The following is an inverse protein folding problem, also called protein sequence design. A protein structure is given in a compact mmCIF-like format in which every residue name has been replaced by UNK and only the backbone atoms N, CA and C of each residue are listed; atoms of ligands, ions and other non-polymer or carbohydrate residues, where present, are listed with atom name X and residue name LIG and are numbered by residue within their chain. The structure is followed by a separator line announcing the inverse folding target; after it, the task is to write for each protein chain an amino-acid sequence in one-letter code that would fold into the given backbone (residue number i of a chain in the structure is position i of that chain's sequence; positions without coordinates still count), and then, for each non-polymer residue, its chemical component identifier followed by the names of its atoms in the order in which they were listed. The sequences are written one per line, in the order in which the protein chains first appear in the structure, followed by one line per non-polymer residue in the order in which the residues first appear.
data_IF_087846199371
#
_entry.id   IF_087846199371
#
_cell.length_a   1.000
_cell.length_b   1.000
_cell.length_c   1.000
_cell.angle_alpha   90.00
_cell.angle_beta   90.00
_cell.angle_gamma   90.00
#
_symmetry.space_group_name_H-M   'P 1'
#
loop_
_entity.id
_entity.type
_entity.pdbx_description
1 polymer ?
#
# COMPACT_ATOMS: atom_id res chain seq x y z
N UNK A 1 12.42 -29.39 -15.20
CA UNK A 1 12.70 -28.15 -14.08
C UNK A 1 10.83 -27.94 -13.71
N UNK A 2 10.84 -27.86 -12.29
CA UNK A 2 9.60 -28.25 -11.28
C UNK A 2 9.44 -26.72 -11.75
N UNK A 3 8.14 -26.38 -12.38
CA UNK A 3 7.21 -25.23 -12.44
C UNK A 3 6.86 -24.48 -11.00
N UNK A 4 7.14 -23.43 -10.57
CA UNK A 4 6.59 -22.92 -9.27
C UNK A 4 5.35 -23.40 -9.49
N UNK A 5 4.84 -23.59 -9.18
CA UNK A 5 3.49 -24.05 -9.24
C UNK A 5 2.61 -23.06 -8.25
N UNK A 6 1.71 -22.54 -8.86
CA UNK A 6 1.04 -21.13 -7.91
C UNK A 6 0.18 -22.27 -7.09
N UNK A 7 0.44 -22.22 -5.02
CA UNK A 7 -0.29 -22.72 -4.67
C UNK A 7 -1.40 -21.94 -4.14
N UNK A 8 -2.57 -22.40 -4.49
CA UNK A 8 -4.37 -21.69 -4.60
C UNK A 8 -4.07 -21.12 -3.18
N UNK A 9 -3.77 -21.84 -1.64
CA UNK A 9 -3.56 -21.40 -0.62
C UNK A 9 -2.57 -19.89 -0.42
N UNK A 10 -1.64 -20.00 -1.09
CA UNK A 10 -1.05 -18.80 -1.31
C UNK A 10 -1.49 -17.65 -2.00
N UNK A 11 -2.47 -17.68 -3.21
CA UNK A 11 -3.13 -17.14 -4.25
C UNK A 11 -4.03 -16.48 -3.32
N UNK A 12 -4.94 -17.27 -2.40
CA UNK A 12 -6.50 -16.73 -2.24
C UNK A 12 -5.65 -15.93 -0.71
N UNK A 13 -4.58 -15.78 -0.26
CA UNK A 13 -4.17 -15.33 1.05
C UNK A 13 -3.68 -13.55 0.52
N UNK A 14 -3.44 -13.72 -0.75
CA UNK A 14 -3.03 -12.20 -1.87
C UNK A 14 -3.90 -11.78 -2.08
N UNK A 15 -5.33 -12.31 -2.25
CA UNK A 15 -6.44 -11.29 -3.15
C UNK A 15 -6.43 -10.01 -2.79
N UNK A 16 -6.63 -9.29 -3.04
CA UNK A 16 -7.14 -7.80 -3.13
C UNK A 16 -8.31 -7.71 -3.20
N UNK A 17 -9.06 -7.27 -2.01
CA UNK A 17 -10.65 -6.58 -2.41
C UNK A 17 -11.03 -5.29 -2.85
N UNK A 18 -9.90 -4.70 -3.22
CA UNK A 18 -9.98 -3.74 -4.08
C UNK A 18 -10.55 -2.04 -3.26
N UNK A 19 -10.60 -2.00 -2.07
CA UNK A 19 -10.18 -0.83 -1.13
C UNK A 19 -9.19 -0.32 -1.51
N UNK A 20 -9.10 1.24 -1.37
CA UNK A 20 -7.71 1.75 -1.40
C UNK A 20 -6.86 1.50 -0.12
N UNK A 21 -7.22 1.58 0.74
CA UNK A 21 -7.25 2.07 2.38
C UNK A 21 -6.30 0.49 2.41
N UNK A 22 -6.67 -0.77 1.83
CA UNK A 22 -5.92 -2.41 2.25
C UNK A 22 -4.31 -2.16 0.98
N UNK A 23 -4.45 -1.11 0.36
CA UNK A 23 -3.75 -1.07 -0.75
C UNK A 23 -2.63 -1.43 -0.17
N UNK A 24 -2.17 -0.38 0.51
CA UNK A 24 -0.49 -0.45 1.39
C UNK A 24 -0.36 -2.07 1.60
N UNK A 25 -0.64 -2.04 2.67
CA UNK A 25 -0.74 -3.27 2.87
C UNK A 25 -0.83 -4.66 2.42
N UNK A 26 -2.16 -4.92 1.37
CA UNK A 26 -1.61 -5.65 0.35
C UNK A 26 -0.74 -5.94 -0.59
N UNK A 27 0.35 -4.77 -0.97
CA UNK A 27 1.05 -4.43 -1.90
C UNK A 27 2.58 -4.53 -0.97
N UNK A 28 2.63 -4.57 0.20
CA UNK A 28 3.71 -4.93 1.43
C UNK A 28 3.54 -6.49 1.45
N UNK A 29 2.41 -7.48 1.32
CA UNK A 29 2.05 -8.93 1.25
C UNK A 29 2.21 -9.29 0.06
N UNK A 30 2.43 -9.13 -0.88
CA UNK A 30 2.61 -9.07 -2.39
C UNK A 30 4.21 -8.87 -2.46
N UNK A 31 4.74 -7.96 -1.93
CA UNK A 31 5.99 -7.41 -2.47
C UNK A 31 7.04 -8.73 -1.49
N UNK A 32 6.66 -9.13 -0.48
CA UNK A 32 6.93 -10.30 0.24
C UNK A 32 7.17 -11.42 0.22
N UNK A 33 5.93 -11.79 -0.73
CA UNK A 33 5.53 -13.15 -1.70
C UNK A 33 6.77 -13.12 -2.66
N UNK A 34 6.60 -12.30 -3.11
CA UNK A 34 7.91 -12.26 -4.51
C UNK A 34 9.18 -12.14 -4.03
N UNK A 35 9.38 -11.41 -3.00
CA UNK A 35 11.25 -11.47 -2.15
C UNK A 35 11.12 -13.37 -1.81
N UNK A 36 10.40 -13.93 -1.19
CA UNK A 36 10.38 -15.31 -1.04
C UNK A 36 10.88 -15.99 -2.12
N UNK A 37 9.76 -16.12 -3.61
CA UNK A 37 10.31 -16.47 -4.58
C UNK A 37 11.91 -16.29 -5.09
N UNK A 38 11.88 -15.22 -5.19
CA UNK A 38 13.54 -14.83 -5.56
C UNK A 38 14.18 -15.72 -4.54
N UNK A 39 14.07 -15.70 -3.59
CA UNK A 39 15.22 -16.39 -2.63
C UNK A 39 14.85 -17.93 -2.74
N UNK A 40 13.60 -18.59 -2.74
CA UNK A 40 14.04 -19.81 -3.09
C UNK A 40 14.39 -20.10 -4.66
N UNK A 41 13.86 -19.48 -5.57
CA UNK A 41 14.89 -19.65 -6.96
C UNK A 41 16.40 -19.47 -6.81
N UNK A 42 16.53 -18.53 -5.90
CA UNK A 42 18.17 -18.80 -5.95
C UNK A 42 18.64 -19.57 -4.80
N UNK A 43 18.19 -20.27 -4.34
CA UNK A 43 18.30 -21.39 -3.59
C UNK A 43 18.45 -22.76 -4.57
N UNK A 44 17.35 -22.79 -5.07
CA UNK A 44 17.00 -24.13 -6.04
C UNK A 44 18.39 -23.50 -7.53
N UNK A 45 19.18 -22.21 -7.75
CA UNK A 45 19.89 -22.33 -8.62
C UNK A 45 21.14 -22.70 -8.40
N UNK A 46 21.18 -22.65 -6.98
CA UNK A 46 22.66 -23.00 -5.66
C UNK A 46 22.65 -24.01 -5.94
N UNK A 47 21.82 -24.96 -5.40
CA UNK A 47 21.64 -26.31 -5.11
C UNK A 47 22.35 -27.28 -6.92
N UNK A 48 21.83 -26.49 -8.46
CA UNK A 48 22.24 -26.91 -9.27
C UNK A 48 23.45 -26.61 -9.71
N UNK A 49 24.49 -25.58 -8.91
CA UNK A 49 25.53 -25.54 -9.49
C UNK A 49 25.82 -24.15 -10.43
N UNK A 50 24.26 -23.66 -10.52
CA UNK A 50 24.32 -22.40 -11.47
C UNK A 50 24.52 -21.07 -11.10
N UNK A 51 24.68 -20.16 -12.26
CA UNK A 51 24.73 -18.97 -11.78
C UNK A 51 23.47 -18.22 -11.41
N UNK A 52 23.51 -17.60 -10.26
CA UNK A 52 22.66 -16.54 -10.06
C UNK A 52 21.51 -15.90 -11.26
N UNK A 53 20.38 -15.76 -10.71
CA UNK A 53 19.49 -15.01 -11.33
C UNK A 53 19.95 -13.51 -11.71
N UNK A 54 20.28 -12.56 -12.87
CA UNK A 54 20.25 -11.85 -13.54
C UNK A 54 18.98 -10.73 -12.46
N UNK A 55 17.95 -11.15 -12.09
CA UNK A 55 16.97 -10.26 -11.66
C UNK A 55 15.95 -10.94 -10.34
N UNK A 56 15.47 -10.47 -9.65
CA UNK A 56 14.56 -11.08 -8.62
C UNK A 56 13.33 -10.20 -9.10
N UNK A 57 12.26 -11.50 -8.72
CA UNK A 57 11.00 -10.85 -8.67
C UNK A 57 9.86 -9.72 -9.22
N UNK A 58 10.53 -9.04 -7.20
CA UNK A 58 10.05 -7.64 -7.04
C UNK A 58 11.14 -6.53 -8.01
N UNK A 59 11.76 -6.83 -8.24
CA UNK A 59 12.62 -5.70 -9.18
C UNK A 59 12.06 -5.54 -10.66
N UNK A 60 11.36 -6.82 -11.22
CA UNK A 60 10.15 -6.47 -12.25
C UNK A 60 9.35 -5.36 -11.87
N UNK A 61 8.61 -5.72 -10.75
CA UNK A 61 7.99 -4.44 -10.31
C UNK A 61 8.16 -2.89 -10.75
N UNK A 62 9.34 -2.34 -10.63
CA UNK A 62 10.13 -0.89 -10.76
C UNK A 62 10.76 -0.85 -12.23
N UNK A 63 11.08 -1.81 -12.81
CA UNK A 63 11.86 -1.58 -13.95
C UNK A 63 11.94 -2.81 -14.75
N UNK A 64 12.25 -3.05 -16.04
CA UNK A 64 12.61 -4.21 -16.62
C UNK A 64 13.78 -4.24 -16.71
N UNK A 65 14.53 -5.21 -16.20
CA UNK A 65 16.01 -5.55 -16.40
C UNK A 65 16.74 -5.75 -17.51
N UNK A 66 18.05 -5.15 -17.33
CA UNK A 66 19.05 -4.93 -18.71
C UNK A 66 18.81 -6.12 -18.94
N UNK A 67 18.85 -6.95 -20.38
CA UNK A 67 19.18 -8.18 -20.68
C UNK A 67 21.10 -7.75 -21.57
N UNK A 68 21.94 -8.22 -20.91
CA UNK A 68 23.37 -8.49 -21.70
C UNK A 68 22.95 -8.63 -23.23
N UNK A 69 24.45 -8.03 -24.46
CA UNK A 69 24.09 -8.01 -25.38
C UNK A 69 23.91 -9.91 -25.98
N UNK A 70 23.30 -10.17 -26.93
CA UNK A 70 23.55 -11.52 -27.96
C UNK A 70 24.85 -11.87 -27.84
N UNK A 71 25.83 -12.94 -27.28
CA UNK A 71 26.55 -13.76 -27.58
C UNK A 71 26.57 -13.68 -29.34
N UNK A 72 28.08 -14.03 -29.65
CA UNK A 72 28.17 -14.04 -31.24
C UNK A 72 28.59 -15.57 -31.03
N UNK A 73 27.80 -15.61 -32.52
CA UNK A 73 26.95 -17.47 -32.74
C UNK A 73 28.29 -18.38 -32.92
N UNK A 74 29.09 -18.08 -32.46
CA UNK A 74 30.13 -19.37 -32.23
C UNK A 74 30.32 -19.68 -31.08
N UNK A 75 29.63 -19.23 -30.14
CA UNK A 75 30.16 -19.39 -28.54
C UNK A 75 28.52 -20.20 -28.03
N UNK A 76 28.65 -21.13 -28.38
CA UNK A 76 27.60 -21.98 -27.67
C UNK A 76 27.23 -22.00 -26.21
N UNK A 77 28.13 -21.96 -25.33
CA UNK A 77 28.13 -21.55 -23.58
C UNK A 77 27.50 -20.17 -23.39
N UNK A 78 28.11 -19.62 -24.20
CA UNK A 78 27.31 -18.37 -24.26
C UNK A 78 26.26 -18.06 -24.55
N UNK A 79 25.72 -18.44 -26.01
CA UNK A 79 24.16 -18.15 -25.97
C UNK A 79 23.37 -19.33 -25.31
N UNK A 80 23.71 -20.24 -24.63
CA UNK A 80 22.91 -21.52 -23.72
C UNK A 80 22.49 -20.47 -22.33
N UNK A 81 23.73 -19.98 -22.19
CA UNK A 81 23.69 -19.08 -20.95
C UNK A 81 22.75 -17.76 -21.10
N UNK A 82 22.97 -17.05 -22.05
CA UNK A 82 21.86 -15.80 -22.33
C UNK A 82 20.72 -16.42 -22.94
N UNK A 83 20.14 -18.06 -23.48
CA UNK A 83 18.90 -18.14 -23.60
C UNK A 83 18.08 -18.44 -22.40
N UNK A 84 18.81 -18.98 -21.52
CA UNK A 84 18.78 -19.34 -20.19
C UNK A 84 18.03 -17.99 -18.70
N UNK A 85 19.06 -17.00 -19.44
CA UNK A 85 18.36 -16.13 -18.63
C UNK A 85 17.31 -15.21 -19.13
N UNK A 86 17.45 -16.00 -20.39
CA UNK A 86 15.87 -14.93 -21.19
C UNK A 86 14.76 -15.70 -20.98
N UNK A 87 14.77 -16.94 -20.88
CA UNK A 87 13.58 -17.95 -20.40
C UNK A 87 12.94 -17.79 -19.04
N UNK A 88 14.44 -17.71 -17.94
CA UNK A 88 14.40 -16.85 -16.50
C UNK A 88 13.28 -16.30 -16.23
N UNK A 89 13.45 -15.10 -16.99
CA UNK A 89 12.85 -13.76 -16.89
C UNK A 89 11.47 -13.69 -17.71
N UNK A 90 11.68 -13.97 -18.61
CA UNK A 90 10.45 -14.45 -19.34
C UNK A 90 9.08 -15.11 -18.17
N UNK A 91 9.79 -16.13 -17.64
CA UNK A 91 8.56 -16.91 -16.72
C UNK A 91 8.76 -16.01 -15.31
N UNK A 92 9.72 -15.75 -14.94
CA UNK A 92 9.10 -14.19 -13.53
C UNK A 92 8.21 -13.58 -13.95
N UNK A 93 8.30 -12.93 -15.68
CA UNK A 93 7.61 -11.65 -15.93
C UNK A 93 5.82 -12.28 -16.27
N UNK A 94 6.06 -13.84 -16.62
CA UNK A 94 4.42 -14.52 -16.94
C UNK A 94 3.91 -14.44 -15.43
N UNK A 95 4.64 -14.59 -14.52
CA UNK A 95 4.07 -15.52 -13.25
C UNK A 95 3.84 -14.57 -12.42
N UNK A 96 4.21 -13.23 -12.38
CA UNK A 96 3.75 -11.64 -11.73
C UNK A 96 2.97 -11.72 -12.69
N UNK A 97 2.29 -11.14 -14.10
CA UNK A 97 1.18 -10.94 -14.53
C UNK A 97 0.36 -11.97 -14.10
N UNK A 98 -0.28 -13.41 -14.32
CA UNK A 98 -0.62 -14.56 -13.50
C UNK A 98 -1.21 -13.71 -12.50
N UNK A 99 -0.36 -13.61 -11.10
CA UNK A 99 -0.35 -13.69 -10.03
C UNK A 99 -1.57 -11.89 -9.52
N UNK A 100 -1.15 -11.43 -10.72
CA UNK A 100 -2.02 -10.31 -10.69
C UNK A 100 -3.21 -10.14 -11.41
N UNK A 101 -3.43 -10.73 -12.36
CA UNK A 101 -4.97 -11.50 -13.00
C UNK A 101 -5.68 -12.15 -11.57
N UNK A 102 -5.38 -12.90 -10.97
CA UNK A 102 -5.70 -13.60 -10.04
C UNK A 102 -5.74 -13.27 -8.83
N UNK A 103 -5.37 -12.23 -8.25
CA UNK A 103 -5.50 -11.43 -7.08
C UNK A 103 -6.04 -9.82 -7.09
N UNK A 104 -6.01 -9.88 -8.44
CA UNK A 104 -6.57 -8.51 -8.52
C UNK A 104 -7.75 -8.17 -8.72
N UNK A 105 -9.11 -7.13 -8.18
CA UNK A 105 -10.24 -7.33 -8.27
C UNK A 105 -10.85 -6.99 -10.15
N UNK A 106 -12.00 -8.20 -10.00
CA UNK A 106 -12.73 -7.86 -11.56
C UNK A 106 -12.58 -7.08 -12.16
N UNK A 107 -13.07 -5.94 -11.66
CA UNK A 107 -12.74 -4.23 -12.15
C UNK A 107 -11.43 -4.19 -12.99
N UNK A 108 -10.68 -4.30 -12.34
CA UNK A 108 -9.38 -4.09 -12.81
C UNK A 108 -8.44 -5.39 -13.84
N UNK A 109 -9.12 -6.55 -13.23
CA UNK A 109 -8.70 -7.99 -14.38
C UNK A 109 -9.10 -7.56 -15.99
N UNK A 110 -10.05 -6.71 -16.04
CA UNK A 110 -10.27 -6.67 -17.46
C UNK A 110 -9.27 -5.57 -18.07
N UNK A 111 -8.73 -5.19 -17.83
CA UNK A 111 -7.46 -3.45 -17.89
C UNK A 111 -6.47 -4.18 -17.92
N UNK A 112 -6.00 -5.43 -16.94
CA UNK A 112 -4.78 -5.80 -16.95
C UNK A 112 -4.32 -7.26 -17.43
N UNK A 113 -6.06 -7.36 -18.23
CA UNK A 113 -5.56 -8.70 -19.21
C UNK A 113 -5.91 -8.00 -20.88
N UNK A 114 -6.10 -6.95 -21.12
CA UNK A 114 -5.78 -6.37 -22.04
C UNK A 114 -4.68 -5.52 -22.48
N UNK A 115 -3.77 -5.87 -21.77
CA UNK A 115 -2.55 -5.42 -21.26
C UNK A 115 -1.09 -6.19 -20.80
N UNK A 116 -1.39 -7.61 -20.76
CA UNK A 116 -0.81 -8.78 -20.94
C UNK A 116 0.64 -8.84 -22.03
N UNK A 117 0.74 -8.25 -23.28
CA UNK A 117 2.34 -7.87 -23.48
C UNK A 117 2.63 -6.93 -22.90
N UNK A 118 2.58 -5.76 -22.23
CA UNK A 118 3.20 -5.15 -21.38
C UNK A 118 4.13 -5.75 -20.42
N UNK A 119 5.30 -4.85 -20.27
CA UNK A 119 5.91 -5.20 -18.84
C UNK A 119 5.58 -5.10 -17.70
N UNK A 120 5.96 -5.83 -16.83
CA UNK A 120 5.63 -5.79 -15.61
C UNK A 120 5.41 -4.60 -14.75
N UNK A 121 6.68 -3.95 -14.54
CA UNK A 121 6.36 -2.80 -14.31
C UNK A 121 4.96 -1.47 -14.89
N UNK A 122 4.90 -1.68 -15.92
CA UNK A 122 3.68 -0.76 -16.49
C UNK A 122 2.81 -1.28 -16.51
N UNK A 123 2.33 -2.40 -16.03
CA UNK A 123 0.94 -2.64 -15.20
C UNK A 123 0.57 -2.92 -14.11
N UNK A 124 2.51 -2.84 -13.36
CA UNK A 124 2.29 -2.32 -11.81
C UNK A 124 2.24 -1.15 -11.31
N UNK A 125 2.56 -0.09 -12.15
CA UNK A 125 2.36 1.24 -11.93
C UNK A 125 0.91 1.61 -12.66
N UNK A 126 0.46 1.26 -13.56
CA UNK A 126 -1.31 1.53 -13.23
C UNK A 126 -1.79 0.64 -12.42
N UNK A 127 -1.91 -0.40 -11.51
CA UNK A 127 -2.34 -0.63 -10.10
C UNK A 127 -2.12 0.30 -9.39
N UNK A 128 -0.70 1.02 -8.69
CA UNK A 128 -1.08 2.47 -8.23
C UNK A 128 -1.30 3.33 -8.51
N UNK A 129 -1.63 3.72 -9.85
CA UNK A 129 -2.12 4.94 -10.22
C UNK A 129 -3.77 4.59 -9.54
N UNK A 130 -4.56 3.47 -9.48
CA UNK A 130 -5.86 3.25 -9.47
C UNK A 130 -6.19 3.02 -7.96
N UNK A 131 -5.19 2.75 -7.17
CA UNK A 131 -5.48 2.07 -6.01
C UNK A 131 -4.29 2.70 -5.02
N UNK A 132 -3.14 3.37 -5.43
CA UNK A 132 -2.17 3.99 -4.29
C UNK A 132 -3.22 5.31 -3.56
N UNK A 133 -2.88 5.15 -2.63
CA UNK A 133 -3.35 6.53 -1.68
C UNK A 133 -2.42 7.26 -1.45
N UNK A 134 -1.42 7.66 -2.54
CA UNK A 134 -0.05 8.40 -2.26
C UNK A 134 -0.49 9.25 -3.69
N UNK A 135 -1.70 9.16 -4.57
CA UNK A 135 -2.03 10.07 -5.25
C UNK A 135 -2.96 10.92 -5.37
N UNK A 136 -3.92 12.08 -6.08
CA UNK A 136 -4.69 13.29 -5.80
C UNK A 136 -6.45 12.02 -5.04
N UNK A 137 -6.38 11.27 -5.97
CA UNK A 137 -7.51 10.49 -5.41
C UNK A 137 -7.94 9.24 -4.16
N UNK A 138 -6.55 8.81 -3.98
CA UNK A 138 -6.44 8.49 -2.71
C UNK A 138 -6.25 9.30 -1.59
N UNK A 139 -5.79 10.55 -1.52
CA UNK A 139 -5.96 11.52 -0.80
C UNK A 139 -7.42 12.16 -0.49
N UNK A 140 -8.30 12.19 -1.83
CA UNK A 140 -9.59 12.52 -1.76
C UNK A 140 -10.35 11.80 -0.90
N UNK A 141 -9.70 10.36 -0.82
CA UNK A 141 -10.62 9.38 -0.26
C UNK A 141 -10.48 9.01 1.03
N UNK A 142 -9.05 9.74 1.79
CA UNK A 142 -8.82 9.64 3.37
C UNK A 142 -9.38 10.61 4.00
N UNK A 143 -9.54 12.06 3.46
CA UNK A 143 -10.06 12.85 3.85
C UNK A 143 -11.68 12.89 3.51
N UNK A 144 -12.18 12.40 2.55
CA UNK A 144 -13.75 11.64 2.90
C UNK A 144 -13.84 11.41 4.20
N UNK A 145 -13.20 9.91 4.24
CA UNK A 145 -13.18 8.92 5.28
C UNK A 145 -12.75 10.02 6.94
N UNK A 146 -11.69 10.74 6.75
CA UNK A 146 -11.74 11.79 7.94
C UNK A 146 -13.04 12.40 8.28
N UNK A 147 -13.35 12.96 7.13
CA UNK A 147 -15.06 13.53 7.76
C UNK A 147 -15.88 12.93 8.41
N UNK A 148 -15.99 11.65 7.90
CA UNK A 148 -17.02 10.69 7.67
C UNK A 148 -17.09 9.74 9.60
N UNK A 149 -15.49 9.72 9.41
CA UNK A 149 -15.14 9.47 10.73
C UNK A 149 -15.39 10.32 12.49
N UNK A 150 -15.62 11.74 11.82
CA UNK A 150 -15.79 12.99 13.39
C UNK A 150 -17.26 12.72 13.03
N UNK A 151 -17.83 12.30 12.01
CA UNK A 151 -19.39 12.28 12.16
C UNK A 151 -20.32 10.89 12.74
N UNK A 152 -19.45 10.04 12.26
CA UNK A 152 -19.88 8.16 13.14
C UNK A 152 -20.30 8.14 14.53
N UNK A 153 -20.79 7.11 14.83
CA UNK A 153 -20.83 6.72 16.14
C UNK A 153 -19.06 6.00 16.70
N UNK A 154 -18.63 6.66 17.29
CA UNK A 154 -17.52 6.54 18.27
C UNK A 154 -17.73 5.62 19.66
N UNK A 155 -16.96 4.64 19.96
CA UNK A 155 -16.43 4.24 21.21
C UNK A 155 -16.20 5.23 22.17
N UNK A 156 -15.26 5.77 22.21
CA UNK A 156 -15.13 6.89 23.26
C UNK A 156 -14.14 7.98 22.59
N UNK A 157 -14.23 9.17 23.03
CA UNK A 157 -13.48 10.30 22.41
C UNK A 157 -12.11 9.93 22.32
N UNK A 158 -11.40 9.50 22.89
CA UNK A 158 -9.55 8.99 23.26
C UNK A 158 -9.67 7.76 22.27
N UNK A 159 -10.46 7.27 21.44
CA UNK A 159 -10.41 6.19 20.10
C UNK A 159 -10.51 7.03 18.91
N UNK A 160 -11.67 8.17 19.13
CA UNK A 160 -11.54 9.28 18.20
C UNK A 160 -10.55 9.91 17.46
N UNK A 161 -9.85 10.41 18.82
CA UNK A 161 -8.92 11.11 18.62
C UNK A 161 -7.84 10.05 17.76
N UNK A 162 -7.40 9.14 18.30
CA UNK A 162 -6.29 8.03 17.52
C UNK A 162 -6.75 7.80 16.00
N UNK A 163 -8.23 7.67 15.78
CA UNK A 163 -8.44 7.34 14.76
C UNK A 163 -8.08 8.68 13.25
N UNK A 164 -8.97 9.31 14.29
CA UNK A 164 -8.56 10.77 13.05
C UNK A 164 -7.40 11.37 13.01
N UNK A 165 -5.93 10.85 13.99
CA UNK A 165 -4.92 11.17 13.71
C UNK A 165 -4.12 10.61 13.08
N UNK A 166 -4.60 9.34 13.10
CA UNK A 166 -3.92 8.41 12.11
C UNK A 166 -4.21 8.17 10.54
N UNK A 167 -5.77 8.61 10.19
CA UNK A 167 -5.84 9.27 8.54
C UNK A 167 -5.75 10.13 8.72
N UNK A 168 -4.99 11.74 9.51
CA UNK A 168 -4.39 13.00 9.13
C UNK A 168 -3.77 12.51 9.34
N UNK A 169 -2.39 11.65 9.84
CA UNK A 169 -1.33 11.38 9.25
C UNK A 169 -0.81 11.02 8.32
N UNK A 170 -1.54 10.29 7.56
CA UNK A 170 -1.10 9.31 6.48
C UNK A 170 -2.06 10.45 5.40
N UNK A 171 -2.73 11.22 5.45
CA UNK A 171 -2.56 11.90 4.23
C UNK A 171 -1.71 13.31 4.36
N UNK A 172 -1.15 13.42 5.34
CA UNK A 172 -0.07 14.43 5.28
C UNK A 172 1.44 13.66 4.92
N UNK A 173 1.37 12.58 4.98
CA UNK A 173 2.57 11.93 4.79
C UNK A 173 2.50 11.98 2.65
N UNK A 174 1.63 11.79 2.38
CA UNK A 174 1.26 11.40 1.24
C UNK A 174 1.28 13.38 0.65
N UNK A 175 0.72 14.06 1.32
CA UNK A 175 0.86 15.63 0.71
C UNK A 175 2.12 15.95 0.87
N UNK A 176 2.92 15.50 2.01
CA UNK A 176 4.36 15.76 1.68
C UNK A 176 5.26 15.43 0.58
N UNK A 177 4.95 13.73 0.77
CA UNK A 177 5.45 13.73 -0.63
C UNK A 177 5.78 13.92 -1.90
N UNK A 178 4.12 14.16 -2.16
CA UNK A 178 3.70 14.87 -3.39
C UNK A 178 3.77 16.44 -3.63
N UNK A 179 3.81 17.16 -2.61
CA UNK A 179 3.12 18.38 -2.54
C UNK A 179 4.58 19.03 -1.23
N UNK A 180 5.27 18.44 -0.69
CA UNK A 180 6.24 19.18 0.13
C UNK A 180 5.66 20.07 1.47
N UNK A 181 4.46 19.47 1.81
CA UNK A 181 3.29 20.61 2.62
C UNK A 181 2.54 18.93 3.53
N UNK A 182 1.91 19.61 4.85
CA UNK A 182 1.10 19.33 5.03
C UNK A 182 -0.41 19.74 5.25
N UNK A 183 -0.96 19.06 4.80
CA UNK A 183 -2.80 19.59 4.17
C UNK A 183 -3.48 19.32 5.06
N UNK A 184 -3.34 18.63 6.10
CA UNK A 184 -4.33 18.47 7.47
C UNK A 184 -3.83 18.98 8.57
N UNK A 185 -3.96 20.25 8.59
CA UNK A 185 -3.61 20.89 10.55
C UNK A 185 -4.47 20.16 11.78
N UNK A 186 -3.41 19.64 12.66
CA UNK A 186 -4.13 19.04 14.29
C UNK A 186 -5.07 20.38 14.65
N UNK A 187 -4.58 21.50 14.66
CA UNK A 187 -6.13 22.16 14.99
C UNK A 187 -7.04 22.18 14.14
N UNK A 188 -7.56 22.04 12.95
CA UNK A 188 -8.36 21.60 12.14
C UNK A 188 -9.75 20.22 12.86
N UNK A 189 -8.46 19.21 13.09
CA UNK A 189 -9.21 18.06 13.55
C UNK A 189 -9.70 18.38 14.93
N UNK A 190 -8.76 19.01 16.06
CA UNK A 190 -9.54 19.63 16.91
C UNK A 190 -10.72 20.27 17.22
N UNK A 191 -11.12 21.01 15.94
CA UNK A 191 -11.78 21.75 15.68
C UNK A 191 -13.54 21.35 15.41
N UNK A 192 -12.75 20.10 14.61
CA UNK A 192 -14.11 18.98 13.85
C UNK A 192 -14.10 18.48 15.59
N UNK A 193 -13.52 17.62 16.25
CA UNK A 193 -14.16 16.88 17.23
C UNK A 193 -14.75 17.68 18.04
N UNK A 194 -14.44 18.96 18.58
CA UNK A 194 -15.12 19.95 19.39
C UNK A 194 -16.19 19.98 18.74
N UNK A 195 -16.79 20.34 17.46
CA UNK A 195 -17.92 20.57 16.61
C UNK A 195 -18.99 19.65 17.22
N UNK A 196 -18.73 18.28 17.40
CA UNK A 196 -19.19 16.61 17.49
C UNK A 196 -20.02 16.99 19.23
N UNK A 197 -19.36 17.42 19.65
CA UNK A 197 -19.53 17.53 21.40
C UNK A 197 -20.25 18.79 21.71
N UNK A 198 -21.04 18.18 23.00
CA UNK A 198 -22.11 18.96 23.18
C UNK A 198 -21.20 20.73 24.29
N UNK A 199 -21.24 21.70 23.58
CA UNK A 199 -20.55 22.40 23.93
C UNK A 199 -20.81 23.61 25.56
N UNK A 200 -21.70 23.13 26.13
CA UNK A 200 -21.61 22.95 27.33
C UNK A 200 -20.70 22.31 28.57
N UNK A 201 -20.18 21.53 27.80
CA UNK A 201 -19.49 19.99 28.74
C UNK A 201 -17.86 20.78 28.85
N UNK A 202 -17.86 21.24 27.88
CA UNK A 202 -16.52 21.67 27.20
C UNK A 202 -16.07 23.16 27.32
N UNK A 203 -17.12 23.68 27.00
CA UNK A 203 -16.33 25.18 26.29
C UNK A 203 -15.72 26.20 27.21
N UNK A 204 -15.85 26.17 28.26
CA UNK A 204 -15.68 26.87 29.58
C UNK A 204 -13.86 26.20 29.50
N UNK A 205 -13.25 24.71 29.51
CA UNK A 205 -12.51 24.05 29.75
C UNK A 205 -11.10 23.68 29.05
N UNK A 206 -11.75 24.17 27.92
CA UNK A 206 -11.21 24.31 26.25
C UNK A 206 -10.12 25.70 25.89
N UNK A 207 -9.10 26.13 25.92
CA UNK A 207 -8.44 27.16 25.99
C UNK A 207 -8.59 27.34 24.15
N UNK A 208 -8.40 28.71 23.80
CA UNK A 208 -8.13 28.18 22.35
C UNK A 208 -7.43 29.67 22.05
N UNK A 209 -6.13 28.98 22.37
CA UNK A 209 -4.24 30.06 22.53
C UNK A 209 -3.32 28.87 21.94
N UNK A 210 -2.20 29.56 21.44
CA UNK A 210 -1.07 28.50 20.86
C UNK A 210 -0.81 27.46 21.76
N UNK A 211 -0.49 27.63 23.33
CA UNK A 211 -0.31 26.82 24.14
C UNK A 211 -1.11 25.56 24.90
N UNK A 212 -2.26 26.38 24.61
CA UNK A 212 -3.35 25.38 25.38
C UNK A 212 -4.19 24.80 23.85
N UNK A 213 -4.50 25.07 22.74
CA UNK A 213 -5.02 24.41 21.63
C UNK A 213 -4.21 23.29 21.35
N UNK A 214 -3.44 22.30 21.71
CA UNK A 214 -2.73 21.60 21.12
C UNK A 214 -3.24 20.10 21.19
N UNK A 215 -3.01 18.89 20.33
CA UNK A 215 -3.72 17.93 20.21
C UNK A 215 -3.73 17.07 21.76
N UNK A 216 -2.68 17.26 22.66
CA UNK A 216 -2.43 16.21 23.83
C UNK A 216 -3.10 17.14 24.63
N UNK A 217 -3.11 18.03 25.35
CA UNK A 217 -4.00 18.90 26.11
C UNK A 217 -5.57 19.06 25.62
N UNK A 218 -6.06 19.20 24.37
CA UNK A 218 -7.33 19.07 24.27
C UNK A 218 -8.37 17.79 24.26
N UNK A 219 -6.96 16.78 23.86
CA UNK A 219 -7.33 15.14 24.14
C UNK A 219 -7.64 14.96 25.55
N UNK A 220 -6.26 15.18 26.33
CA UNK A 220 -6.70 15.25 27.96
C UNK A 220 -7.67 15.22 28.57
N UNK A 221 -7.75 16.87 28.37
CA UNK A 221 -9.50 17.35 28.85
C UNK A 221 -10.38 16.85 28.17
N UNK A 222 -10.67 16.02 26.80
CA UNK A 222 -12.10 15.94 26.39
C UNK A 222 -12.10 14.04 27.38
N UNK A 223 -10.99 13.47 27.14
CA UNK A 223 -10.79 12.22 28.32
C UNK A 223 -11.35 12.83 29.30
N UNK A 224 -11.01 13.82 30.34
CA UNK A 224 -11.22 14.23 31.71
C UNK A 224 -12.89 13.81 32.03
N UNK A 225 -13.33 14.51 30.73
CA UNK A 225 -14.58 15.15 30.71
C UNK A 225 -15.83 13.74 30.31
N UNK A 226 -15.20 13.31 29.40
CA UNK A 226 -15.91 12.08 28.50
C UNK A 226 -15.76 10.63 29.12
N UNK A 227 -14.61 10.44 29.52
CA UNK A 227 -13.54 9.52 30.04
C UNK A 227 -13.91 8.68 28.57
N UNK A 228 -14.57 7.08 28.90
CA UNK A 228 -14.87 6.27 27.83
C UNK A 228 -16.55 6.18 27.16
N UNK A 229 -16.89 7.24 27.35
CA UNK A 229 -18.59 7.58 27.35
C UNK A 229 -18.60 7.20 25.69
N UNK A 230 -19.18 6.49 25.26
CA UNK A 230 -19.86 6.80 23.58
C UNK A 230 -20.48 8.03 23.02
N UNK A 231 -20.58 8.00 21.94
CA UNK A 231 -21.20 9.19 20.94
C UNK A 231 -23.03 9.32 21.55
N UNK A 232 -23.71 7.97 21.81
CA UNK A 232 -24.91 7.43 22.47
C UNK A 232 -24.70 8.28 23.84
N UNK A 233 -24.06 8.10 24.64
CA UNK A 233 -23.67 8.63 26.08
C UNK A 233 -23.70 9.60 26.57
N UNK A 234 -22.90 10.84 25.56
CA UNK A 234 -22.51 11.57 25.67
C UNK A 234 -23.87 13.02 24.91
#
# INVERSE_FOLDING_TARGET
MSKPALDKSSVDSLRFNGKPLHFAAWKSKLIIHLKALSEQRALEELQHKREKPLSRFEDLLESQPAMPARPPAGDKEATWQYDLHETLLSTQSSYIKKLLCETLPSGFKGIATKRMDEPVHVIWRLVEKQYSLSNAAGVVGLVRQFNEMVNADFKSVGQLFQDLNSVRSQVNVNAHEALQTHMLLSQLMLVLVLGVLPRHMWGSSVEFTPDGFTLEKVSDKLNAIFGNKSRSEI
#
